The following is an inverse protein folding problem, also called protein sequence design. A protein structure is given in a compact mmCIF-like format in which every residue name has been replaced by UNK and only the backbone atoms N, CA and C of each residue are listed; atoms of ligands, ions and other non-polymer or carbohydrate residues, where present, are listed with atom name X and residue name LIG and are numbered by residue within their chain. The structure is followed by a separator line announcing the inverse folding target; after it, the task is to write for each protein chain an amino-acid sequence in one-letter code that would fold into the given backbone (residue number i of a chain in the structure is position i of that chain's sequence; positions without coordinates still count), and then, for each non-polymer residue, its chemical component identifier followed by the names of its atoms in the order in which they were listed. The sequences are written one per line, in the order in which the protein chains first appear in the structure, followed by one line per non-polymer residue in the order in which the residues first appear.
data_IF_120447593107
#
_entry.id   IF_120447593107
#
_cell.length_a   1.000
_cell.length_b   1.000
_cell.length_c   1.000
_cell.angle_alpha   90.00
_cell.angle_beta   90.00
_cell.angle_gamma   90.00
#
_symmetry.space_group_name_H-M   'P 1'
#
loop_
_entity.id
_entity.type
_entity.pdbx_description
1 polymer ?
#
# COMPACT_ATOMS: atom_id res chain seq x y z
N UNK A 1 -11.02 -16.93 -5.70
CA UNK A 1 -11.62 -15.92 -5.63
C UNK A 1 -10.12 -14.51 -5.49
N UNK A 2 -10.40 -13.71 -6.91
CA UNK A 2 -8.76 -12.54 -6.24
C UNK A 2 -9.87 -11.73 -5.22
N UNK A 3 -9.50 -11.76 -3.81
CA UNK A 3 -10.05 -10.77 -3.18
C UNK A 3 -10.28 -9.09 -3.25
N UNK A 4 -10.52 -8.58 -4.73
CA UNK A 4 -10.55 -7.52 -5.26
C UNK A 4 -11.07 -6.40 -4.40
N UNK A 5 -11.94 -6.72 -3.39
CA UNK A 5 -12.10 -5.73 -2.59
C UNK A 5 -11.25 -5.36 -1.87
N UNK A 6 -10.36 -5.99 -1.10
CA UNK A 6 -9.22 -5.48 -0.50
C UNK A 6 -7.97 -4.84 -1.01
N UNK A 7 -7.60 -5.17 -2.39
CA UNK A 7 -7.25 -4.29 -3.09
C UNK A 7 -7.78 -3.04 -3.42
N UNK A 8 -8.83 -2.86 -3.91
CA UNK A 8 -9.38 -1.57 -4.20
C UNK A 8 -9.17 -1.08 -2.81
N UNK A 9 -9.88 -1.58 -1.66
CA UNK A 9 -9.61 -0.69 -0.06
C UNK A 9 -8.11 0.14 -0.16
N UNK A 10 -6.96 -1.06 -0.23
CA UNK A 10 -5.76 -0.56 0.16
C UNK A 10 -5.09 0.43 -0.92
N UNK A 11 -5.45 0.42 -2.35
CA UNK A 11 -5.58 1.23 -3.40
C UNK A 11 -5.63 2.66 -2.57
N UNK A 12 -7.42 2.70 -2.43
CA UNK A 12 -7.78 4.26 -1.98
C UNK A 12 -7.17 4.75 -0.61
N UNK A 13 -6.53 3.72 0.64
CA UNK A 13 -5.77 4.45 1.39
C UNK A 13 -4.94 4.83 1.85
N UNK A 14 -3.68 4.52 0.30
CA UNK A 14 -2.57 4.41 -0.22
C UNK A 14 -2.59 5.95 -0.80
N UNK A 15 -3.74 5.94 -2.17
CA UNK A 15 -4.01 6.85 -2.63
C UNK A 15 -4.07 8.47 -1.86
N UNK A 16 -5.15 8.49 -0.68
CA UNK A 16 -5.96 9.42 0.11
C UNK A 16 -4.38 9.48 0.88
N UNK A 17 -3.11 9.04 1.18
CA UNK A 17 -2.09 8.97 2.20
C UNK A 17 -2.97 8.80 3.40
N UNK A 18 -3.59 7.94 3.69
CA UNK A 18 -4.29 7.34 4.98
C UNK A 18 -3.63 7.06 6.05
N UNK A 19 -1.94 6.91 5.35
CA UNK A 19 -0.88 6.32 6.34
C UNK A 19 0.34 7.27 6.47
N UNK A 20 0.85 7.86 7.59
CA UNK A 20 1.78 8.29 8.10
C UNK A 20 2.97 8.28 6.97
N UNK A 21 3.26 7.09 6.62
CA UNK A 21 4.35 6.94 6.05
C UNK A 21 4.59 5.72 5.14
N UNK A 22 5.09 5.49 4.08
CA UNK A 22 5.55 4.41 3.15
C UNK A 22 5.72 3.18 4.46
N UNK A 23 6.40 3.03 4.67
CA UNK A 23 6.76 1.99 5.95
C UNK A 23 5.53 1.13 6.75
N UNK A 24 4.41 2.40 6.59
CA UNK A 24 3.73 1.81 7.43
C UNK A 24 2.18 1.13 6.62
N UNK A 25 2.36 1.68 5.29
CA UNK A 25 1.59 1.77 4.46
C UNK A 25 1.89 -0.12 3.61
N UNK A 26 3.46 -0.37 3.58
CA UNK A 26 4.24 -1.23 3.50
C UNK A 26 3.81 -2.59 4.37
N UNK A 27 3.59 -2.04 5.89
CA UNK A 27 3.47 -3.03 7.03
C UNK A 27 2.21 -3.62 7.06
N UNK A 28 1.06 -2.88 6.12
CA UNK A 28 0.01 -2.98 5.86
C UNK A 28 0.09 -3.71 5.45
N UNK A 29 0.48 -4.09 4.27
CA UNK A 29 0.62 -4.75 3.04
C UNK A 29 0.93 -6.68 3.04
N UNK A 30 2.09 -6.18 3.72
CA UNK A 30 3.21 -7.38 4.14
C UNK A 30 2.09 -8.29 5.06
N UNK A 31 1.10 -7.78 6.32
CA UNK A 31 0.03 -8.31 6.84
C UNK A 31 -0.88 -8.98 6.05
N UNK A 32 -1.28 -8.32 5.25
CA UNK A 32 -2.29 -9.08 3.95
C UNK A 32 -1.92 -9.82 3.37
N UNK A 33 -0.56 -10.15 2.89
CA UNK A 33 0.01 -10.93 1.98
C UNK A 33 0.11 -11.84 2.91
N UNK A 34 0.89 -11.99 4.21
CA UNK A 34 0.85 -13.46 4.77
C UNK A 34 -0.31 -13.99 5.12
N UNK A 35 -1.41 -13.17 5.65
CA UNK A 35 -3.19 -13.84 5.57
C UNK A 35 -3.23 -14.46 4.81
N UNK A 36 -2.63 -14.45 3.52
CA UNK A 36 -2.98 -15.02 1.99
C UNK A 36 -4.41 -14.24 1.68
N UNK A 37 -4.36 -12.62 1.53
CA UNK A 37 -5.39 -12.17 1.61
C UNK A 37 -5.35 -11.19 0.75
N UNK A 38 -4.27 -11.35 -0.13
CA UNK A 38 -3.84 -10.50 -1.26
C UNK A 38 -2.40 -11.32 -2.21
N UNK A 39 -2.54 -11.47 -3.45
CA UNK A 39 -1.13 -12.39 -3.96
C UNK A 39 -0.03 -11.24 -4.39
N UNK A 40 1.04 -12.35 -4.02
CA UNK A 40 2.05 -11.63 -5.02
C UNK A 40 1.98 -10.71 -5.39
N UNK A 41 1.47 -10.88 -6.92
CA UNK A 41 0.90 -9.29 -7.91
C UNK A 41 0.65 -8.32 -7.43
N UNK A 42 -0.68 -8.44 -6.73
CA UNK A 42 -1.20 -7.42 -6.26
C UNK A 42 -0.71 -6.57 -5.26
N UNK A 43 0.15 -7.48 -3.73
CA UNK A 43 1.12 -6.86 -3.55
C UNK A 43 2.16 -5.52 -3.92
N UNK A 44 3.18 -6.93 -5.28
CA UNK A 44 4.03 -5.60 -5.53
C UNK A 44 3.13 -4.44 -6.07
N UNK A 45 2.09 -4.71 -6.78
CA UNK A 45 1.27 -3.25 -7.43
C UNK A 45 0.96 -2.25 -5.84
N UNK A 46 0.78 -2.69 -5.18
CA UNK A 46 0.04 -1.80 -4.26
C UNK A 46 1.50 -0.85 -3.62
N UNK A 47 2.66 -1.77 -3.46
CA UNK A 47 3.87 -1.74 -2.77
C UNK A 47 4.28 -0.59 -3.71
N UNK A 48 4.42 -0.87 -5.07
CA UNK A 48 4.80 0.33 -6.34
C UNK A 48 4.00 1.77 -5.71
N UNK A 49 2.89 1.45 -5.85
CA UNK A 49 1.72 2.34 -5.70
C UNK A 49 2.17 3.18 -4.45
N UNK A 50 1.92 2.77 -3.23
CA UNK A 50 2.29 2.86 -1.96
C UNK A 50 4.29 4.25 -2.39
N UNK A 51 5.40 3.55 -2.39
CA UNK A 51 6.36 4.13 -2.74
C UNK A 51 6.05 5.22 -3.81
N UNK A 52 5.20 5.13 -4.87
CA UNK A 52 5.10 6.72 -5.55
C UNK A 52 4.28 7.46 -4.70
N UNK A 53 3.27 7.14 -4.41
CA UNK A 53 2.66 8.19 -3.30
C UNK A 53 3.45 8.89 -2.32
N UNK A 54 4.28 7.79 -1.27
CA UNK A 54 5.05 8.39 -0.32
C UNK A 54 6.26 8.88 -0.71
N UNK A 55 6.94 9.02 -2.04
CA UNK A 55 7.89 9.15 -2.70
C UNK A 55 7.96 10.93 -2.21
N UNK A 56 6.98 11.51 -2.72
CA UNK A 56 6.41 13.03 -2.66
C UNK A 56 6.55 13.65 -1.30
N UNK A 57 6.14 12.55 -0.35
CA UNK A 57 6.41 13.33 0.79
C UNK A 57 7.71 13.63 1.66
N UNK A 58 8.77 12.94 1.01
CA UNK A 58 10.45 13.21 1.55
C UNK A 58 10.52 15.23 0.82
N UNK A 59 10.29 15.26 0.26
CA UNK A 59 10.54 16.86 0.47
C UNK A 59 9.99 18.24 1.27
N UNK A 60 9.28 17.73 2.23
CA UNK A 60 8.87 18.47 3.24
C UNK A 60 9.59 18.55 4.68
N UNK A 61 10.73 18.72 4.63
CA UNK A 61 11.92 19.37 5.27
C UNK A 61 12.87 20.54 4.92
N UNK A 62 11.71 21.46 5.51
CA UNK A 62 12.58 22.63 5.69
C UNK A 62 13.98 23.05 6.62
#
# INVERSE_FOLDING_TARGET
MNNTVIVKLMTNLIEKKFYGTKDEAIAKLDVYFAMNRISEEEYATLTLLAEETYAEQKDEVA
#
